data_IF_600490161125
#
_entry.id   IF_600490161125
#
_cell.length_a   1.000
_cell.length_b   1.000
_cell.length_c   1.000
_cell.angle_alpha   90.00
_cell.angle_beta   90.00
_cell.angle_gamma   90.00
#
_symmetry.space_group_name_H-M   'P 1'
#
loop_
_entity.id
_entity.type
_entity.pdbx_description
1 polymer ?
#
# COMPACT_ATOMS: atom_id res chain seq x y z
N UNK A 1 -53.37 3.84 7.56
CA UNK A 1 -52.27 3.49 6.72
C UNK A 1 -51.36 4.77 6.78
N UNK A 2 -50.15 4.76 7.63
CA UNK A 2 -49.61 6.31 8.43
C UNK A 2 -48.19 5.90 6.79
N UNK A 3 -48.03 6.19 5.82
CA UNK A 3 -46.78 6.54 4.91
C UNK A 3 -45.45 6.89 6.03
N UNK A 4 -44.62 5.91 6.24
CA UNK A 4 -43.53 6.18 6.69
C UNK A 4 -42.92 6.90 5.81
N UNK A 5 -41.94 8.42 5.88
CA UNK A 5 -41.43 8.99 5.11
C UNK A 5 -40.08 8.16 6.13
N UNK A 6 -39.39 7.34 4.68
CA UNK A 6 -38.12 6.78 5.00
C UNK A 6 -37.16 8.10 4.23
N UNK A 7 -36.06 7.20 4.25
CA UNK A 7 -34.71 8.04 3.37
C UNK A 7 -34.93 8.22 1.80
N UNK A 8 -35.10 9.94 1.67
CA UNK A 8 -35.08 9.80 -0.32
C UNK A 8 -33.43 10.30 -0.41
N UNK A 9 -33.45 9.54 -1.47
CA UNK A 9 -31.70 9.48 -1.81
C UNK A 9 -31.83 10.79 -3.17
N UNK A 10 -31.41 11.87 -3.18
CA UNK A 10 -30.94 12.90 -4.06
C UNK A 10 -28.93 12.74 -4.25
N UNK A 11 -29.10 13.30 -6.19
CA UNK A 11 -28.14 13.29 -6.57
C UNK A 11 -27.77 14.59 -7.12
N UNK A 12 -26.67 15.14 -7.11
CA UNK A 12 -26.27 16.83 -7.18
C UNK A 12 -25.26 17.04 -7.52
N UNK A 13 -24.43 18.57 -7.67
CA UNK A 13 -23.59 18.44 -7.81
C UNK A 13 -23.18 18.93 -6.47
N UNK A 14 -21.40 20.27 -6.87
CA UNK A 14 -21.17 20.54 -5.94
C UNK A 14 -22.29 21.18 -4.51
N UNK A 15 -21.54 20.58 -3.25
CA UNK A 15 -22.09 21.15 -2.03
C UNK A 15 -21.25 20.82 -1.13
N UNK A 16 -20.31 22.30 -0.26
CA UNK A 16 -19.67 22.42 0.26
C UNK A 16 -20.22 21.90 1.46
N UNK A 17 -21.56 22.32 1.80
CA UNK A 17 -22.05 22.01 3.50
C UNK A 17 -22.13 20.49 3.56
N UNK A 18 -22.08 19.84 2.52
CA UNK A 18 -22.68 18.68 2.69
C UNK A 18 -21.27 17.99 2.82
N UNK A 19 -20.27 17.95 2.18
CA UNK A 19 -18.64 17.66 2.03
C UNK A 19 -18.31 18.21 3.52
N UNK A 20 -18.04 19.48 3.86
CA UNK A 20 -17.81 19.84 5.20
C UNK A 20 -18.51 18.27 6.32
N UNK A 21 -19.61 18.34 6.41
CA UNK A 21 -20.66 17.69 7.68
C UNK A 21 -20.15 16.07 7.49
N UNK A 22 -20.15 15.75 6.38
CA UNK A 22 -19.54 14.18 5.72
C UNK A 22 -17.51 13.83 6.57
N UNK A 23 -17.25 15.05 5.97
CA UNK A 23 -15.95 15.26 6.44
C UNK A 23 -15.98 14.54 7.88
N UNK A 24 -16.64 15.90 8.75
CA UNK A 24 -16.51 15.73 10.27
C UNK A 24 -16.87 14.50 10.94
N UNK A 25 -18.13 13.49 10.06
CA UNK A 25 -18.72 12.73 10.73
C UNK A 25 -17.33 11.06 10.28
N UNK A 26 -16.94 11.20 9.14
CA UNK A 26 -16.42 9.92 9.06
C UNK A 26 -15.34 10.26 9.23
N UNK A 27 -14.33 11.37 9.70
CA UNK A 27 -13.27 11.44 10.80
C UNK A 27 -13.26 11.17 12.11
N UNK A 28 -14.63 11.12 12.76
CA UNK A 28 -14.86 10.68 14.09
C UNK A 28 -15.19 9.48 14.20
N UNK A 29 -15.80 8.87 13.34
CA UNK A 29 -16.10 7.14 13.01
C UNK A 29 -14.64 6.45 12.87
N UNK A 30 -13.49 7.15 12.10
CA UNK A 30 -12.02 6.45 11.58
C UNK A 30 -11.69 6.96 12.88
N UNK A 31 -11.29 7.50 13.34
CA UNK A 31 -10.77 7.88 14.64
C UNK A 31 -11.32 6.97 15.56
N UNK A 32 -12.67 6.63 16.01
CA UNK A 32 -13.32 5.55 17.01
C UNK A 32 -12.97 4.19 16.48
N UNK A 33 -12.73 3.95 14.91
CA UNK A 33 -12.44 2.54 14.27
C UNK A 33 -10.77 2.48 14.84
N UNK A 34 -9.36 3.37 14.89
CA UNK A 34 -8.37 2.87 14.71
C UNK A 34 -7.80 3.85 15.72
N UNK A 35 -8.60 4.23 17.00
CA UNK A 35 -7.89 5.27 18.10
C UNK A 35 -6.86 6.28 17.71
N UNK A 36 -6.27 6.51 16.14
CA UNK A 36 -5.79 7.73 15.81
C UNK A 36 -6.14 9.17 15.95
N UNK A 37 -6.01 10.02 16.13
CA UNK A 37 -6.69 11.19 16.19
C UNK A 37 -5.74 12.23 15.40
N UNK A 38 -4.50 12.06 15.14
CA UNK A 38 -3.37 12.85 14.75
C UNK A 38 -3.79 13.24 13.29
N UNK A 39 -4.74 13.49 12.65
CA UNK A 39 -5.10 14.00 11.18
C UNK A 39 -4.86 14.94 10.51
N UNK A 40 -4.01 15.80 10.35
CA UNK A 40 -3.85 16.76 9.66
C UNK A 40 -2.61 17.33 8.17
N UNK A 41 -3.38 18.19 7.65
CA UNK A 41 -2.65 18.75 6.58
C UNK A 41 -1.16 18.76 6.68
N UNK A 42 -0.73 18.41 5.24
CA UNK A 42 0.90 18.88 4.63
C UNK A 42 0.58 19.70 3.75
N UNK A 43 1.37 20.60 3.73
CA UNK A 43 1.81 22.08 2.36
C UNK A 43 3.21 22.10 3.19
N UNK A 44 4.25 22.12 1.90
CA UNK A 44 5.45 22.53 1.75
C UNK A 44 4.92 23.31 0.17
N UNK A 45 5.73 25.03 0.57
CA UNK A 45 5.48 26.30 -1.11
C UNK A 45 6.79 26.58 -0.87
N UNK A 46 7.38 27.13 -2.04
CA UNK A 46 8.16 27.93 -2.77
C UNK A 46 7.87 28.92 -3.29
N UNK A 47 8.14 30.22 -2.50
CA UNK A 47 7.78 31.60 -3.18
C UNK A 47 8.84 32.42 -3.33
N UNK A 48 8.68 33.30 -4.57
CA UNK A 48 9.54 34.06 -5.11
C UNK A 48 10.18 35.49 -3.89
N UNK A 49 10.97 36.46 -4.00
CA UNK A 49 10.65 37.49 -3.54
C UNK A 49 10.12 38.16 -3.65
N UNK A 50 9.05 38.35 -4.69
CA UNK A 50 7.95 39.47 -4.28
C UNK A 50 6.49 38.56 -3.97
N UNK A 51 6.72 37.43 -3.42
CA UNK A 51 5.55 36.52 -3.08
C UNK A 51 4.57 35.53 -4.05
N UNK A 52 5.20 35.61 -5.03
CA UNK A 52 4.43 34.62 -6.28
C UNK A 52 5.36 32.70 -5.68
N UNK A 53 4.12 32.53 -5.90
CA UNK A 53 4.31 30.95 -5.88
C UNK A 53 4.73 30.28 -6.80
N UNK A 54 6.35 29.82 -6.47
CA UNK A 54 7.26 29.17 -7.73
C UNK A 54 7.01 27.46 -7.68
N UNK A 55 6.67 27.08 -6.20
CA UNK A 55 6.38 25.55 -6.57
C UNK A 55 5.43 25.00 -5.39
N UNK A 56 4.67 24.17 -5.45
CA UNK A 56 3.82 23.83 -3.53
C UNK A 56 3.49 22.23 -3.99
N UNK A 57 3.91 22.06 -2.82
CA UNK A 57 3.50 20.48 -2.30
C UNK A 57 2.13 20.22 -1.55
N UNK A 58 1.08 19.63 -1.76
CA UNK A 58 -0.17 19.31 -0.68
C UNK A 58 -0.05 18.10 -0.37
N UNK A 59 -0.64 17.68 1.33
CA UNK A 59 -1.42 16.14 1.54
C UNK A 59 -1.55 15.96 2.83
N UNK A 60 -1.21 15.28 3.07
CA UNK A 60 -2.05 14.56 4.60
C UNK A 60 -0.93 13.40 5.49
N UNK A 61 -0.96 13.74 6.36
CA UNK A 61 -0.53 12.82 7.86
C UNK A 61 -1.70 12.31 8.50
N UNK A 62 -1.74 10.98 8.89
CA UNK A 62 -2.41 10.57 9.70
C UNK A 62 -2.27 9.29 10.26
N UNK A 63 -2.28 8.88 11.51
CA UNK A 63 -1.71 7.24 11.94
C UNK A 63 -0.41 6.94 11.85
N UNK A 64 0.34 7.49 11.69
CA UNK A 64 1.60 7.05 11.06
C UNK A 64 1.72 6.91 9.34
N UNK A 65 0.80 7.67 9.36
CA UNK A 65 1.24 7.46 7.08
C UNK A 65 0.64 8.88 6.84
N UNK A 66 1.68 9.25 5.56
CA UNK A 66 1.46 10.40 4.88
C UNK A 66 0.92 9.74 3.60
N UNK A 67 0.76 11.25 3.06
CA UNK A 67 -0.45 10.81 1.66
C UNK A 67 -0.06 11.90 0.98
N UNK A 68 0.80 12.16 -0.13
CA UNK A 68 1.07 13.56 -0.94
C UNK A 68 -0.49 13.57 -2.26
N UNK A 69 -1.33 14.66 -1.84
CA UNK A 69 -2.24 14.96 -3.53
C UNK A 69 -1.89 15.47 -4.22
N UNK A 70 -1.58 16.49 -4.12
CA UNK A 70 -0.91 17.24 -5.63
C UNK A 70 0.68 17.85 -5.37
N UNK A 71 1.61 17.89 -6.54
CA UNK A 71 2.44 18.23 -6.51
C UNK A 71 2.97 19.63 -7.62
N UNK A 72 3.01 20.35 -7.85
CA UNK A 72 3.35 21.41 -9.12
C UNK A 72 4.50 22.23 -8.94
N UNK A 73 5.15 22.44 -9.85
CA UNK A 73 6.29 23.46 -10.41
C UNK A 73 5.34 24.68 -11.24
N UNK A 74 5.79 26.13 -11.23
CA UNK A 74 5.63 26.87 -12.40
C UNK A 74 6.42 26.50 -13.27
N UNK A 75 6.35 26.55 -14.57
CA UNK A 75 6.18 26.06 -15.88
C UNK A 75 8.38 26.88 -16.17
N UNK A 76 7.68 27.98 -15.93
CA UNK A 76 9.35 28.83 -16.04
C UNK A 76 10.35 28.32 -14.74
N UNK A 77 10.15 27.41 -14.06
CA UNK A 77 11.13 27.03 -12.70
C UNK A 77 11.24 25.30 -12.83
N UNK A 78 10.76 24.73 -13.62
CA UNK A 78 10.76 23.07 -14.10
C UNK A 78 12.77 22.46 -14.32
N UNK A 79 12.94 21.92 -13.80
CA UNK A 79 14.05 21.49 -13.98
C UNK A 79 14.94 21.78 -13.15
N UNK A 80 15.00 22.75 -12.41
CA UNK A 80 15.62 23.70 -11.38
C UNK A 80 15.65 22.67 -10.15
N UNK A 81 15.35 21.13 -9.67
CA UNK A 81 15.17 20.59 -9.19
C UNK A 81 14.38 21.04 -7.83
N UNK A 82 13.23 21.98 -7.49
CA UNK A 82 12.22 21.97 -6.93
C UNK A 82 11.50 20.52 -6.51
N UNK A 83 10.94 19.91 -7.47
CA UNK A 83 10.60 18.95 -7.62
C UNK A 83 10.52 17.94 -5.93
N UNK A 84 11.85 17.71 -6.26
CA UNK A 84 12.82 16.75 -4.92
C UNK A 84 12.65 17.46 -4.13
N UNK A 85 13.11 18.58 -4.15
CA UNK A 85 12.81 19.71 -2.62
C UNK A 85 11.77 19.56 -1.83
N UNK A 86 10.37 19.74 -3.10
CA UNK A 86 9.65 19.80 -2.17
C UNK A 86 9.17 18.34 -1.92
N UNK A 87 9.55 16.96 -2.10
CA UNK A 87 9.23 16.10 -1.84
C UNK A 87 9.92 15.43 -0.44
N UNK A 88 11.42 16.05 -0.70
CA UNK A 88 12.18 15.89 0.65
C UNK A 88 11.89 16.49 2.13
N UNK A 89 11.46 17.90 1.83
CA UNK A 89 10.59 18.59 2.67
C UNK A 89 9.48 18.08 3.17
N UNK A 90 8.70 17.55 2.80
CA UNK A 90 7.56 16.43 2.68
C UNK A 90 7.67 15.49 3.60
N UNK A 91 8.96 14.59 2.97
CA UNK A 91 9.20 13.47 3.86
C UNK A 91 9.86 13.89 5.21
N UNK A 92 10.40 14.77 5.61
CA UNK A 92 10.81 15.23 6.59
C UNK A 92 10.09 15.52 7.62
N UNK A 93 9.32 16.17 7.00
CA UNK A 93 8.20 16.82 8.07
C UNK A 93 7.02 15.62 8.37
N UNK A 94 6.91 14.38 7.60
CA UNK A 94 6.33 13.21 7.45
C UNK A 94 7.11 12.49 8.54
N UNK A 95 7.86 12.44 8.90
CA UNK A 95 8.91 11.99 10.00
C UNK A 95 8.58 12.41 11.18
N UNK A 96 8.83 13.99 11.26
CA UNK A 96 9.06 14.54 12.17
C UNK A 96 7.27 14.17 13.00
N UNK A 97 6.07 14.15 12.01
CA UNK A 97 4.76 13.43 12.91
C UNK A 97 4.99 12.44 13.09
N UNK A 98 6.10 11.50 12.96
CA UNK A 98 6.37 9.52 13.20
C UNK A 98 5.52 9.00 12.29
N UNK A 99 5.23 9.62 10.92
CA UNK A 99 4.90 8.52 10.07
C UNK A 99 6.59 7.81 9.59
N UNK A 100 5.61 6.20 9.01
CA UNK A 100 6.55 5.53 8.84
C UNK A 100 6.51 5.11 7.18
N UNK A 101 5.77 5.69 6.65
CA UNK A 101 5.39 5.45 5.42
C UNK A 101 4.76 6.78 4.61
N UNK A 102 4.70 6.97 3.36
CA UNK A 102 4.45 7.88 2.55
C UNK A 102 4.13 7.09 0.98
N UNK A 103 2.66 7.68 1.07
CA UNK A 103 2.17 7.17 -0.48
C UNK A 103 1.93 8.61 -1.74
N UNK A 104 1.93 7.85 -2.71
CA UNK A 104 1.21 9.18 -3.92
C UNK A 104 0.75 8.40 -5.25
N UNK A 105 -0.44 8.85 -5.64
CA UNK A 105 -1.01 8.32 -6.81
C UNK A 105 -0.68 9.75 -8.19
N UNK A 106 0.03 9.19 -9.19
CA UNK A 106 0.63 9.57 -10.51
C UNK A 106 0.25 9.04 -11.27
N UNK A 107 -0.29 10.07 -12.28
CA UNK A 107 -0.92 9.63 -13.79
C UNK A 107 0.50 9.44 -14.65
N UNK A 108 0.68 8.77 -15.89
CA UNK A 108 1.76 8.72 -16.61
C UNK A 108 2.37 10.11 -17.23
N UNK A 109 1.37 10.80 -17.61
CA UNK A 109 2.04 11.96 -17.83
C UNK A 109 2.46 13.56 -16.59
N UNK A 110 2.30 13.10 -15.13
CA UNK A 110 2.95 13.29 -14.09
C UNK A 110 4.03 13.13 -13.83
N UNK A 111 5.00 12.18 -14.59
CA UNK A 111 6.31 11.91 -14.28
C UNK A 111 6.61 10.96 -12.61
N UNK A 112 5.51 9.93 -13.53
CA UNK A 112 5.78 8.50 -12.36
C UNK A 112 7.11 8.13 -12.64
N UNK A 113 8.07 8.56 -13.41
CA UNK A 113 9.59 8.30 -13.12
C UNK A 113 10.71 9.09 -11.99
N UNK A 114 10.17 10.05 -11.54
CA UNK A 114 10.16 11.53 -10.41
C UNK A 114 10.20 10.66 -9.17
N UNK A 115 8.96 9.87 -9.03
CA UNK A 115 8.88 9.39 -7.86
C UNK A 115 9.64 8.21 -7.51
N UNK A 116 9.99 7.14 -8.90
CA UNK A 116 10.74 6.26 -8.54
C UNK A 116 12.34 6.42 -8.73
N UNK A 117 12.36 7.43 -9.11
CA UNK A 117 14.27 8.14 -9.08
C UNK A 117 14.21 8.70 -7.39
N UNK A 118 13.05 8.61 -6.88
CA UNK A 118 13.26 9.30 -5.15
C UNK A 118 12.97 8.00 -4.30
N UNK A 119 13.06 6.82 -4.61
CA UNK A 119 12.97 5.53 -4.00
C UNK A 119 11.31 5.48 -3.50
N UNK A 120 10.54 5.75 -4.65
CA UNK A 120 8.57 4.93 -4.24
C UNK A 120 8.94 3.84 -5.36
N UNK A 121 8.05 2.85 -4.65
CA UNK A 121 7.89 1.95 -5.51
C UNK A 121 6.54 1.62 -6.31
N UNK A 122 6.34 1.30 -7.17
CA UNK A 122 5.08 1.15 -7.75
C UNK A 122 4.17 -0.17 -7.10
N UNK A 123 2.75 0.40 -6.61
CA UNK A 123 1.89 -0.51 -5.57
C UNK A 123 1.23 -1.04 -6.70
N UNK A 124 0.17 -0.26 -7.23
CA UNK A 124 -0.61 -0.59 -8.69
C UNK A 124 -0.76 0.09 -9.83
N UNK A 125 -1.20 0.02 -10.75
CA UNK A 125 -1.42 0.53 -12.12
C UNK A 125 -2.58 0.30 -12.57
N UNK A 126 -3.49 1.20 -12.69
CA UNK A 126 -4.97 1.25 -13.17
C UNK A 126 -4.61 1.84 -14.43
N UNK A 127 -5.55 0.93 -15.62
CA UNK A 127 -5.51 1.33 -16.91
C UNK A 127 -6.57 2.07 -17.33
N UNK A 128 -7.26 2.82 -18.57
CA UNK A 128 -8.15 3.13 -18.80
C UNK A 128 -8.26 5.07 -18.65
N UNK A 129 -7.18 5.70 -18.20
CA UNK A 129 -6.89 7.59 -18.06
C UNK A 129 -6.72 7.66 -19.73
N UNK A 130 -7.53 8.50 -20.12
CA UNK A 130 -7.82 9.16 -21.13
C UNK A 130 -6.62 9.80 -21.60
N UNK A 131 -6.41 9.41 -23.04
CA UNK A 131 -5.78 9.21 -24.32
C UNK A 131 -4.16 7.84 -24.07
N UNK A 132 -5.45 7.02 -23.56
CA UNK A 132 -4.31 5.99 -23.62
C UNK A 132 -2.99 6.05 -22.25
N UNK A 133 -3.25 6.77 -21.06
CA UNK A 133 -2.63 6.87 -19.95
C UNK A 133 -3.07 6.16 -18.71
N UNK A 134 -2.36 5.76 -18.27
CA UNK A 134 -2.37 4.63 -16.90
C UNK A 134 -2.24 5.43 -15.46
N UNK A 135 -2.91 5.22 -14.44
CA UNK A 135 -2.70 5.96 -12.98
C UNK A 135 -1.92 4.97 -11.54
N UNK A 136 -0.74 5.49 -11.73
CA UNK A 136 0.34 4.78 -11.02
C UNK A 136 -0.16 5.10 -9.50
N UNK A 137 0.04 4.07 -8.13
CA UNK A 137 -0.05 4.14 -7.16
C UNK A 137 1.61 3.53 -6.44
N UNK A 138 2.24 4.53 -5.83
CA UNK A 138 3.51 4.51 -5.03
C UNK A 138 3.22 5.06 -3.95
N UNK A 139 4.22 3.81 -3.66
CA UNK A 139 4.42 3.78 -1.47
C UNK A 139 6.03 3.95 -1.32
N UNK A 140 6.24 4.28 -0.05
CA UNK A 140 7.69 4.61 0.09
C UNK A 140 8.10 4.62 1.99
N UNK A 141 8.96 3.53 2.01
CA UNK A 141 8.87 3.53 3.43
C UNK A 141 9.95 4.68 3.90
N UNK A 142 9.56 5.58 4.98
CA UNK A 142 10.15 6.45 5.37
C UNK A 142 11.07 6.52 7.00
N UNK A 143 10.76 4.91 7.25
CA UNK A 143 11.99 4.64 8.30
C UNK A 143 13.28 3.67 7.60
N UNK A 144 13.95 3.84 8.12
CA UNK A 144 15.21 2.41 7.46
C UNK A 144 14.59 1.28 7.92
N UNK A 145 13.93 0.32 7.08
CA UNK A 145 14.03 -0.89 7.78
C UNK A 145 15.24 -1.66 7.71
N UNK A 146 15.45 -1.78 9.60
CA UNK A 146 16.78 -2.48 9.86
C UNK A 146 17.37 -3.58 9.59
N UNK A 147 16.23 -4.41 8.68
CA UNK A 147 16.80 -5.77 8.39
C UNK A 147 16.28 -5.99 7.12
N UNK A 148 16.79 -5.54 5.40
CA UNK A 148 16.21 -6.01 4.05
C UNK A 148 14.90 -6.62 3.89
N UNK A 149 13.89 -6.46 3.94
CA UNK A 149 12.56 -7.00 3.82
C UNK A 149 13.14 -7.97 2.93
N UNK A 150 13.13 -9.44 3.43
CA UNK A 150 12.59 -10.63 2.54
C UNK A 150 11.27 -10.77 2.01
N UNK A 151 11.33 -10.74 0.45
CA UNK A 151 10.28 -11.43 -0.20
C UNK A 151 10.47 -12.83 -0.68
N UNK A 152 9.90 -13.32 -0.86
CA UNK A 152 9.35 -14.86 -1.63
C UNK A 152 8.54 -14.82 -1.92
N UNK A 153 8.70 -15.80 -3.73
CA UNK A 153 7.55 -16.06 -4.43
C UNK A 153 7.47 -17.54 -3.80
N UNK A 154 6.70 -18.39 -3.24
CA UNK A 154 6.17 -19.59 -3.44
C UNK A 154 5.14 -20.33 -4.80
N UNK A 155 5.79 -20.98 -5.24
CA UNK A 155 5.30 -21.99 -6.08
C UNK A 155 4.46 -23.19 -5.95
N UNK A 156 2.90 -23.35 -5.08
CA UNK A 156 2.65 -24.56 -4.92
C UNK A 156 2.10 -25.45 -5.74
N UNK A 157 2.46 -26.54 -6.01
CA UNK A 157 1.99 -27.88 -6.59
C UNK A 157 0.46 -28.26 -5.95
N UNK A 158 -0.59 -28.19 -6.19
CA UNK A 158 -1.67 -28.89 -5.39
C UNK A 158 -1.79 -30.14 -6.31
N UNK A 159 -1.49 -30.85 -7.25
CA UNK A 159 -1.70 -31.48 -8.31
C UNK A 159 -2.38 -32.88 -7.56
N UNK A 160 -1.52 -32.95 -6.58
CA UNK A 160 -1.44 -34.70 -5.37
C UNK A 160 -3.16 -34.53 -4.86
N UNK A 161 -3.19 -33.57 -4.33
CA UNK A 161 -5.00 -33.65 -3.80
C UNK A 161 -5.54 -31.93 -3.50
N UNK A 162 -6.00 -31.54 -4.74
CA UNK A 162 -6.10 -30.43 -4.69
C UNK A 162 -7.14 -29.31 -3.36
N UNK A 163 -8.10 -30.10 -3.15
CA UNK A 163 -8.79 -29.58 -1.84
C UNK A 163 -8.13 -29.82 -0.83
N UNK A 164 -7.15 -31.08 -0.35
CA UNK A 164 -6.49 -30.85 1.15
C UNK A 164 -5.58 -29.80 0.40
N UNK A 165 -4.75 -29.71 -0.19
CA UNK A 165 -3.74 -28.63 -0.21
C UNK A 165 -4.06 -27.99 -0.64
N UNK A 166 -4.97 -27.25 -0.59
CA UNK A 166 -5.66 -25.70 -0.12
C UNK A 166 -6.01 -25.37 1.24
N UNK A 167 -6.70 -26.38 1.95
CA UNK A 167 -6.97 -25.97 3.60
C UNK A 167 -5.75 -26.18 4.20
N UNK A 168 -4.59 -27.19 3.47
CA UNK A 168 -2.98 -27.12 4.07
C UNK A 168 -2.58 -25.99 4.00
N UNK A 169 -2.95 -24.98 2.75
CA UNK A 169 -1.98 -23.95 2.54
C UNK A 169 -3.17 -22.72 3.28
N UNK A 170 -4.29 -22.68 3.49
CA UNK A 170 -5.21 -21.90 4.51
C UNK A 170 -4.66 -21.64 5.72
N UNK A 171 -4.27 -23.46 6.40
CA UNK A 171 -3.83 -23.49 7.56
C UNK A 171 -2.23 -22.92 8.15
N UNK A 172 -1.67 -22.94 6.77
CA UNK A 172 0.38 -22.85 7.12
C UNK A 172 -0.05 -21.29 7.14
N UNK A 173 -0.47 -20.75 5.61
CA UNK A 173 -0.50 -19.15 5.80
C UNK A 173 -0.76 -18.34 7.19
N UNK A 174 -1.89 -19.05 7.69
CA UNK A 174 -2.43 -18.54 9.15
C UNK A 174 -1.03 -18.36 10.02
N UNK A 175 0.13 -19.19 9.73
CA UNK A 175 0.97 -19.42 10.93
C UNK A 175 1.99 -18.16 10.81
N UNK A 176 1.99 -17.68 9.37
CA UNK A 176 3.00 -16.62 8.71
C UNK A 176 2.67 -15.13 9.93
N UNK A 177 2.03 -14.76 10.51
CA UNK A 177 1.99 -13.31 11.30
C UNK A 177 2.44 -14.08 12.59
N UNK A 178 2.97 -15.14 13.48
CA UNK A 178 3.97 -15.76 14.10
C UNK A 178 5.28 -15.63 13.94
N UNK A 179 5.59 -15.32 12.41
CA UNK A 179 7.06 -15.16 12.42
C UNK A 179 7.45 -13.66 11.73
N UNK A 180 6.71 -13.00 11.80
CA UNK A 180 6.82 -11.62 11.05
C UNK A 180 6.50 -11.45 9.74
N UNK A 181 6.11 -13.19 9.01
CA UNK A 181 5.47 -12.57 7.85
C UNK A 181 4.14 -12.74 7.13
N UNK A 182 3.83 -12.06 6.49
CA UNK A 182 2.36 -11.50 5.70
C UNK A 182 2.51 -11.91 3.97
N UNK A 183 1.26 -12.70 3.75
CA UNK A 183 0.69 -12.65 2.75
C UNK A 183 0.50 -11.58 1.95
N UNK A 184 1.05 -11.41 0.79
CA UNK A 184 0.68 -10.22 -0.11
C UNK A 184 -0.07 -10.22 -1.02
N UNK A 185 0.27 -11.60 -1.54
CA UNK A 185 -0.66 -12.15 -2.67
C UNK A 185 -0.86 -13.63 -2.55
N UNK A 186 -1.81 -13.89 -3.04
CA UNK A 186 -2.21 -15.50 -3.78
C UNK A 186 -3.03 -15.17 -4.43
N UNK A 187 -2.11 -16.42 -5.89
CA UNK A 187 -2.60 -16.02 -7.10
C UNK A 187 -2.88 -18.34 -7.47
N UNK A 188 -3.87 -18.07 -8.37
CA UNK A 188 -3.96 -19.51 -8.70
C UNK A 188 -3.94 -19.65 -10.92
N UNK A 189 -3.29 -20.52 -10.66
CA UNK A 189 -3.63 -21.03 -12.49
C UNK A 189 -5.16 -21.27 -12.79
N UNK A 190 -5.48 -20.78 -14.14
CA UNK A 190 -6.22 -21.49 -14.94
C UNK A 190 -7.35 -22.46 -14.43
N UNK A 191 -6.16 -23.68 -14.29
CA UNK A 191 -6.92 -24.85 -13.86
C UNK A 191 -6.63 -25.10 -12.85
N UNK A 192 -6.34 -24.34 -11.76
CA UNK A 192 -6.57 -24.65 -10.52
C UNK A 192 -5.46 -25.63 -9.83
N UNK A 193 -4.71 -26.06 -10.57
CA UNK A 193 -3.63 -27.01 -9.83
C UNK A 193 -2.48 -26.63 -9.09
N UNK A 194 -2.36 -24.97 -9.54
CA UNK A 194 -0.85 -24.30 -8.79
C UNK A 194 -1.25 -22.60 -8.46
N UNK A 195 -1.05 -22.83 -6.76
CA UNK A 195 -0.78 -21.39 -6.35
C UNK A 195 0.17 -21.04 -6.41
N UNK A 196 0.07 -19.44 -6.65
CA UNK A 196 1.26 -18.57 -6.19
C UNK A 196 1.48 -17.61 -5.23
N UNK A 197 2.12 -17.86 -4.23
CA UNK A 197 1.95 -17.10 -3.11
C UNK A 197 2.63 -15.90 -2.93
N UNK A 198 2.86 -14.80 -2.72
CA UNK A 198 3.75 -13.68 -2.92
C UNK A 198 3.74 -13.14 -1.56
N UNK A 199 5.00 -13.63 -0.34
CA UNK A 199 5.31 -13.66 0.88
C UNK A 199 6.17 -12.68 1.30
N UNK A 200 6.07 -11.46 2.28
CA UNK A 200 7.17 -10.84 2.82
C UNK A 200 6.97 -11.60 3.80
N UNK A 201 8.28 -11.33 4.55
CA UNK A 201 9.14 -11.41 6.10
C UNK A 201 10.02 -10.07 6.59
N UNK A 202 9.72 -10.03 7.79
CA UNK A 202 10.47 -8.84 8.15
C UNK A 202 11.91 -8.89 8.40
N UNK A 203 12.71 -10.02 8.83
CA UNK A 203 13.97 -10.50 7.71
C UNK A 203 13.91 -11.88 7.39
N UNK A 204 15.46 -12.70 7.58
CA UNK A 204 15.17 -13.94 6.68
C UNK A 204 15.03 -15.27 7.81
N UNK A 205 15.66 -14.82 9.49
CA UNK A 205 15.42 -15.79 10.15
C UNK A 205 13.87 -15.71 10.40
N UNK A 206 12.96 -14.90 10.54
CA UNK A 206 11.69 -14.96 10.50
C UNK A 206 11.03 -16.01 9.45
N UNK A 207 11.76 -16.21 7.86
CA UNK A 207 11.58 -17.12 7.35
C UNK A 207 11.62 -18.40 7.24
N UNK A 208 13.17 -18.28 7.59
CA UNK A 208 13.56 -19.54 8.06
C UNK A 208 12.97 -20.18 9.50
N UNK A 209 12.69 -19.69 10.49
CA UNK A 209 11.85 -19.98 11.55
C UNK A 209 10.54 -20.86 11.10
N UNK A 210 9.80 -19.88 10.22
CA UNK A 210 8.58 -20.30 9.57
C UNK A 210 8.57 -21.75 9.14
N UNK A 211 9.65 -21.48 8.16
CA UNK A 211 10.01 -23.17 7.53
C UNK A 211 10.20 -24.59 8.59
N UNK A 212 10.48 -24.20 9.68
CA UNK A 212 10.52 -25.13 10.55
C UNK A 212 9.57 -25.08 12.27
N UNK A 213 8.38 -24.81 11.46
CA UNK A 213 7.50 -24.13 13.09
C UNK A 213 6.84 -25.76 12.98
N UNK A 214 6.83 -26.68 14.18
CA UNK A 214 5.90 -27.61 14.49
C UNK A 214 4.99 -27.96 14.24
N UNK A 215 4.10 -26.94 14.15
CA UNK A 215 2.72 -26.94 13.48
C UNK A 215 2.66 -26.83 12.16
N UNK A 216 2.97 -26.83 11.42
CA UNK A 216 3.60 -26.35 9.99
C UNK A 216 3.88 -28.08 9.74
N UNK A 217 5.06 -28.51 10.55
CA UNK A 217 5.43 -29.80 10.26
C UNK A 217 4.62 -30.91 10.55
N UNK A 218 4.10 -30.67 11.59
CA UNK A 218 2.45 -31.50 11.79
C UNK A 218 0.95 -31.78 10.55
N UNK A 219 1.03 -30.58 10.43
CA UNK A 219 0.23 -30.36 9.37
C UNK A 219 0.47 -31.08 8.02
N UNK A 220 1.98 -30.61 7.38
CA UNK A 220 2.54 -31.65 6.63
C UNK A 220 2.41 -33.10 7.03
N UNK A 221 2.94 -33.47 8.07
CA UNK A 221 3.06 -35.26 8.18
C UNK A 221 1.64 -35.81 8.06
N UNK A 222 0.49 -34.63 8.69
CA UNK A 222 -1.00 -35.49 8.74
C UNK A 222 -1.43 -35.74 6.99
N UNK A 223 -0.75 -34.82 6.54
CA UNK A 223 -1.66 -34.72 4.55
C UNK A 223 -0.38 -36.01 4.03
N UNK A 224 0.55 -36.15 4.66
CA UNK A 224 1.50 -37.17 3.79
C UNK A 224 1.79 -37.03 2.23
N UNK A 225 1.51 -37.74 1.31
CA UNK A 225 1.56 -38.04 -0.06
C UNK A 225 0.35 -36.90 -0.83
N UNK A 226 -0.84 -36.62 0.11
CA UNK A 226 -1.09 -35.69 -0.48
C UNK A 226 -0.52 -33.83 -0.21
N UNK A 227 0.17 -34.01 0.49
CA UNK A 227 0.61 -32.61 1.04
C UNK A 227 1.23 -31.84 -0.63
N UNK A 228 0.91 -30.90 -0.45
CA UNK A 228 1.49 -29.69 -1.72
C UNK A 228 2.92 -29.85 -1.96
N UNK A 229 3.55 -29.99 -2.96
CA UNK A 229 5.04 -29.69 -3.52
C UNK A 229 5.60 -28.01 -3.44
N UNK A 230 6.28 -27.39 -2.99
CA UNK A 230 6.41 -26.19 -2.97
C UNK A 230 7.94 -25.72 -3.57
N UNK A 231 8.45 -24.44 -4.35
CA UNK A 231 8.97 -24.44 -4.97
C UNK A 231 9.54 -22.55 -4.35
N UNK A 232 9.90 -22.16 -3.79
CA UNK A 232 9.94 -20.91 -3.29
C UNK A 232 11.65 -20.14 -3.61
N UNK A 233 11.41 -19.13 -4.25
CA UNK A 233 11.68 -17.84 -4.57
C UNK A 233 12.14 -16.66 -3.73
N UNK A 234 13.70 -16.68 -3.89
CA UNK A 234 14.02 -15.28 -3.35
C UNK A 234 13.85 -13.83 -4.15
N UNK A 235 13.05 -12.91 -4.18
CA UNK A 235 12.68 -11.40 -5.04
C UNK A 235 13.00 -10.49 -4.42
N UNK A 236 13.08 -9.58 -5.58
CA UNK A 236 13.25 -8.12 -5.32
C UNK A 236 12.42 -7.01 -5.96
N UNK A 237 11.68 -6.25 -5.74
CA UNK A 237 11.11 -5.33 -6.73
C UNK A 237 11.95 -4.63 -7.68
N UNK A 238 11.69 -4.91 -9.12
CA UNK A 238 12.61 -3.92 -10.09
C UNK A 238 12.02 -2.80 -10.31
#
# INVERSE_FOLDING_TARGET
MTEHEGPTLHVGGADDELAARIDRELTAFNNAATGATDEADLTVRVVDPDGGLVAGLTGWTWGGRAGINTVWVRADRRREGWGGRLLDAAEEEARRRGCTEISVASFSFQAPDFYRRHGYTDTGIRDGIPGGHVDHHFWKPLVEDPAGVLRVVALVDLSADPEAGRRYEDDVLALLGRHGGRLERRLRTGDGRTEVHVIRFAARAGYDAFLVDPERVALREALGDAAPTTQVLDVHDV
#
